data_IF_905236166551
#
_entry.id   IF_905236166551
#
_cell.length_a   1.000
_cell.length_b   1.000
_cell.length_c   1.000
_cell.angle_alpha   90.00
_cell.angle_beta   90.00
_cell.angle_gamma   90.00
#
_symmetry.space_group_name_H-M   'P 1'
#
loop_
_entity.id
_entity.type
_entity.pdbx_description
1 polymer ?
#
# COMPACT_ATOMS: atom_id res chain seq x y z
N UNK A 1 -21.00 -14.44 -24.81
CA UNK A 1 -20.01 -13.69 -24.28
C UNK A 1 -18.54 -14.34 -24.32
N UNK A 2 -17.63 -14.48 -25.40
CA UNK A 2 -16.79 -15.25 -25.47
C UNK A 2 -15.23 -15.23 -24.46
N UNK A 3 -15.47 -13.95 -23.83
CA UNK A 3 -14.34 -13.53 -22.70
C UNK A 3 -14.18 -14.64 -21.54
N UNK A 4 -15.67 -14.83 -21.27
CA UNK A 4 -16.18 -15.23 -19.64
C UNK A 4 -16.10 -16.98 -20.27
N UNK A 5 -16.19 -17.36 -21.29
CA UNK A 5 -16.09 -18.74 -21.50
C UNK A 5 -14.48 -19.40 -21.26
N UNK A 6 -13.33 -18.47 -21.14
CA UNK A 6 -11.62 -18.26 -21.27
C UNK A 6 -11.57 -19.29 -19.70
N UNK A 7 -10.45 -20.01 -19.87
CA UNK A 7 -10.25 -20.48 -17.85
C UNK A 7 -9.57 -19.18 -17.25
N UNK A 8 -10.19 -19.43 -15.98
CA UNK A 8 -10.03 -18.28 -14.96
C UNK A 8 -8.45 -17.76 -14.54
N UNK A 9 -7.55 -18.49 -14.99
CA UNK A 9 -6.15 -18.01 -14.95
C UNK A 9 -5.65 -17.52 -16.26
N UNK A 10 -6.15 -17.58 -17.35
CA UNK A 10 -6.03 -16.48 -18.51
C UNK A 10 -6.61 -15.34 -18.39
N UNK A 11 -7.79 -15.46 -17.68
CA UNK A 11 -8.76 -14.00 -17.36
C UNK A 11 -7.96 -13.19 -16.19
N UNK A 12 -7.44 -14.14 -15.13
CA UNK A 12 -6.44 -13.17 -14.04
C UNK A 12 -5.40 -12.12 -15.03
N UNK A 13 -4.34 -13.30 -15.85
CA UNK A 13 -3.68 -12.92 -16.27
C UNK A 13 -3.93 -11.25 -17.23
N UNK A 14 -4.88 -11.51 -18.01
CA UNK A 14 -5.60 -10.46 -18.87
C UNK A 14 -5.24 -9.21 -17.97
N UNK A 15 -6.42 -9.74 -16.46
CA UNK A 15 -6.69 -8.54 -16.00
C UNK A 15 -5.46 -7.89 -15.29
N UNK A 16 -4.46 -9.10 -14.69
CA UNK A 16 -3.78 -8.28 -14.06
C UNK A 16 -2.55 -7.49 -15.34
N UNK A 17 -2.55 -7.43 -16.58
CA UNK A 17 -1.81 -6.36 -17.39
C UNK A 17 -2.77 -5.33 -17.99
N UNK A 18 -3.51 -5.31 -17.72
CA UNK A 18 -4.78 -4.23 -17.91
C UNK A 18 -4.11 -2.75 -16.67
N UNK A 19 -4.58 -1.48 -17.18
CA UNK A 19 -4.45 -0.53 -16.21
C UNK A 19 -5.03 -1.04 -15.09
N UNK A 20 -4.85 0.18 -13.97
CA UNK A 20 -6.03 -0.14 -12.84
C UNK A 20 -6.90 0.46 -12.82
N UNK A 21 -7.39 1.37 -13.67
CA UNK A 21 -8.53 2.32 -14.18
C UNK A 21 -9.46 1.45 -14.58
N UNK A 22 -8.63 0.17 -15.72
CA UNK A 22 -9.75 0.01 -16.67
C UNK A 22 -10.25 -1.63 -15.39
N UNK A 23 -9.19 -1.93 -14.89
CA UNK A 23 -9.48 -3.17 -13.73
C UNK A 23 -11.04 -2.90 -13.03
N UNK A 24 -11.41 -1.63 -12.52
CA UNK A 24 -11.98 -0.62 -11.38
C UNK A 24 -13.42 -0.45 -12.42
N UNK A 25 -13.36 -0.50 -13.60
CA UNK A 25 -14.60 -0.35 -14.82
C UNK A 25 -14.55 -2.03 -14.54
N UNK A 26 -13.91 -2.68 -14.98
CA UNK A 26 -14.51 -4.67 -14.52
C UNK A 26 -15.28 -4.54 -13.47
N UNK A 27 -14.54 -4.01 -12.85
CA UNK A 27 -15.75 -4.20 -11.02
C UNK A 27 -17.36 -4.03 -11.29
N UNK A 28 -17.35 -2.96 -12.26
CA UNK A 28 -18.70 -2.58 -12.06
C UNK A 28 -19.68 -2.94 -13.62
N UNK A 29 -19.02 -3.64 -14.16
CA UNK A 29 -19.36 -4.26 -15.18
C UNK A 29 -20.30 -5.85 -15.26
N UNK A 30 -19.66 -6.41 -14.09
CA UNK A 30 -19.81 -7.77 -14.39
C UNK A 30 -19.63 -8.69 -12.96
N UNK A 31 -20.75 -9.39 -12.23
CA UNK A 31 -20.57 -10.20 -10.96
C UNK A 31 -19.05 -11.43 -10.82
N UNK A 32 -19.01 -11.83 -12.37
CA UNK A 32 -18.35 -12.73 -11.71
C UNK A 32 -16.28 -11.91 -12.29
N UNK A 33 -16.40 -11.01 -13.44
CA UNK A 33 -14.97 -10.04 -12.91
C UNK A 33 -14.80 -9.79 -11.58
N UNK A 34 -15.66 -8.76 -10.71
CA UNK A 34 -15.63 -8.56 -9.39
C UNK A 34 -15.15 -9.63 -8.98
N UNK A 35 -15.70 -11.27 -8.99
CA UNK A 35 -15.85 -11.84 -7.90
C UNK A 35 -13.83 -12.59 -8.40
N UNK A 36 -13.66 -12.68 -9.91
CA UNK A 36 -12.28 -12.63 -10.12
C UNK A 36 -11.24 -11.93 -9.36
N UNK A 37 -11.48 -10.56 -9.30
CA UNK A 37 -10.80 -9.43 -8.94
C UNK A 37 -10.69 -9.76 -7.26
N UNK A 38 -11.81 -10.04 -6.67
CA UNK A 38 -11.57 -10.21 -5.03
C UNK A 38 -11.58 -11.59 -4.35
N UNK A 39 -11.14 -12.62 -5.74
CA UNK A 39 -10.28 -13.99 -5.29
C UNK A 39 -8.70 -13.83 -5.75
N UNK A 40 -8.60 -12.76 -6.18
CA UNK A 40 -7.00 -13.15 -6.78
C UNK A 40 -6.20 -11.82 -5.54
N UNK A 41 -5.40 -12.41 -4.99
CA UNK A 41 -4.35 -11.40 -4.07
C UNK A 41 -3.50 -10.91 -5.21
N UNK A 42 -3.31 -11.45 -6.37
CA UNK A 42 -2.24 -10.23 -7.22
C UNK A 42 -2.86 -9.15 -7.44
N UNK A 43 -4.41 -8.88 -7.66
CA UNK A 43 -4.91 -8.16 -8.66
C UNK A 43 -5.58 -7.46 -7.15
N UNK A 44 -5.76 -8.11 -6.08
CA UNK A 44 -6.36 -7.19 -4.97
C UNK A 44 -5.05 -5.79 -4.36
N UNK A 45 -3.48 -6.46 -4.75
CA UNK A 45 -2.70 -5.69 -4.23
C UNK A 45 -2.14 -4.67 -5.55
N UNK A 46 -2.67 -5.25 -6.73
CA UNK A 46 -2.54 -3.96 -7.51
C UNK A 46 -3.03 -2.87 -7.70
N UNK A 47 -4.41 -3.18 -7.32
CA UNK A 47 -5.29 -2.00 -7.11
C UNK A 47 -5.33 -1.44 -5.81
N UNK A 48 -5.17 -2.20 -4.74
CA UNK A 48 -4.92 -1.32 -3.38
C UNK A 48 -3.37 -0.54 -3.76
N UNK A 49 -2.15 -0.41 -4.09
CA UNK A 49 -1.09 -0.40 -3.94
C UNK A 49 -1.36 1.05 -5.07
N UNK A 50 -2.03 0.84 -6.16
CA UNK A 50 -2.88 2.39 -7.12
C UNK A 50 -3.60 3.33 -5.89
N UNK A 51 -4.63 2.72 -5.28
CA UNK A 51 -5.27 3.53 -4.25
C UNK A 51 -4.71 4.26 -3.76
N UNK A 52 -3.48 3.95 -2.93
CA UNK A 52 -2.54 4.41 -2.07
C UNK A 52 -1.48 4.99 -2.83
N UNK A 53 -0.98 5.22 -4.06
CA UNK A 53 -0.22 6.39 -4.83
C UNK A 53 1.09 5.34 -3.96
N UNK A 54 0.93 4.35 -4.24
CA UNK A 54 2.00 3.22 -3.93
C UNK A 54 2.90 2.47 -4.80
N UNK A 55 4.01 2.40 -4.91
CA UNK A 55 5.20 1.23 -6.21
C UNK A 55 5.18 0.24 -5.71
N UNK A 56 5.16 -1.14 -6.52
CA UNK A 56 5.80 -2.56 -6.22
C UNK A 56 7.16 -2.39 -6.59
N UNK A 57 7.91 -2.28 -5.42
CA UNK A 57 9.13 -2.51 -4.87
C UNK A 57 9.68 -4.10 -5.36
N UNK A 58 10.58 -4.12 -7.02
CA UNK A 58 10.63 -5.33 -6.84
C UNK A 58 12.11 -6.34 -6.22
N UNK A 59 12.28 -5.58 -5.75
CA UNK A 59 13.47 -6.26 -4.82
C UNK A 59 12.83 -7.02 -3.45
N UNK A 60 11.86 -6.62 -2.65
CA UNK A 60 11.09 -7.22 -1.84
C UNK A 60 10.50 -8.41 -2.12
N UNK A 61 11.81 -9.33 -1.05
CA UNK A 61 11.30 -10.64 -1.24
C UNK A 61 9.93 -11.40 -0.36
N UNK A 62 9.00 -10.27 0.12
CA UNK A 62 7.78 -10.98 0.72
C UNK A 62 7.07 -11.22 -0.62
N UNK A 63 5.83 -12.71 -0.14
CA UNK A 63 4.55 -13.19 -0.84
C UNK A 63 3.82 -12.38 -1.10
N UNK A 64 2.72 -11.77 -2.07
CA UNK A 64 1.79 -11.12 -2.62
C UNK A 64 0.78 -11.10 -1.47
N UNK A 65 0.71 -11.75 -0.60
CA UNK A 65 -0.27 -11.98 0.84
C UNK A 65 0.50 -10.96 1.90
N UNK A 66 1.57 -11.03 2.38
CA UNK A 66 2.43 -10.77 3.23
C UNK A 66 2.38 -9.38 3.11
N UNK A 67 2.91 -8.56 1.44
CA UNK A 67 2.90 -7.71 0.80
C UNK A 67 1.63 -7.07 1.25
N UNK A 68 0.08 -7.33 1.35
CA UNK A 68 -1.08 -6.97 1.18
C UNK A 68 -0.90 -6.53 2.86
N UNK A 69 -1.30 -7.71 3.06
CA UNK A 69 -1.36 -7.42 5.17
C UNK A 69 -0.12 -5.91 5.54
N UNK A 70 1.18 -6.26 4.83
CA UNK A 70 1.83 -4.97 5.54
C UNK A 70 1.16 -3.71 4.87
N UNK A 71 0.96 -3.33 4.09
CA UNK A 71 -0.16 -2.07 3.07
C UNK A 71 -1.47 -1.99 4.12
N UNK A 72 -2.39 -3.16 4.21
CA UNK A 72 -3.38 -2.64 5.21
C UNK A 72 -2.83 -2.02 6.80
N UNK A 73 -1.58 -3.26 7.05
CA UNK A 73 -0.76 -2.38 8.37
C UNK A 73 -0.68 -0.90 8.44
N UNK A 74 0.14 -0.39 7.34
CA UNK A 74 0.59 0.98 7.40
C UNK A 74 -1.28 1.87 6.80
N UNK A 75 -1.55 1.22 5.88
CA UNK A 75 -2.43 2.29 5.70
C UNK A 75 -3.98 2.63 7.52
N UNK A 76 -3.71 0.97 8.06
CA UNK A 76 -4.44 1.46 9.46
C UNK A 76 -3.59 2.34 10.37
N UNK A 77 -2.13 2.42 10.45
CA UNK A 77 -1.19 3.43 11.19
C UNK A 77 -1.11 4.71 10.46
N UNK A 78 -1.15 5.07 8.95
CA UNK A 78 -1.82 6.42 9.03
C UNK A 78 -3.28 6.76 9.72
N UNK A 79 -4.08 6.08 9.39
CA UNK A 79 -5.59 6.44 9.78
C UNK A 79 -5.41 6.84 11.43
N UNK A 80 -4.78 6.15 11.92
CA UNK A 80 -4.69 6.11 13.65
C UNK A 80 -3.73 7.02 14.05
N UNK A 81 -3.15 7.90 13.28
CA UNK A 81 -1.84 8.44 13.39
C UNK A 81 -2.43 9.70 14.39
N UNK A 82 -1.80 9.73 15.59
CA UNK A 82 -1.88 11.20 16.40
C UNK A 82 -1.03 11.61 16.84
N UNK A 83 -1.07 13.27 15.95
CA UNK A 83 0.49 14.26 16.31
C UNK A 83 0.29 14.31 17.59
N UNK A 84 1.67 14.20 17.80
CA UNK A 84 2.18 14.68 19.34
C UNK A 84 2.99 15.88 18.74
N UNK A 85 2.42 17.09 19.15
CA UNK A 85 2.65 18.47 18.47
C UNK A 85 3.90 19.39 19.32
N UNK A 86 3.94 18.45 21.05
CA UNK A 86 4.21 19.12 22.07
C UNK A 86 5.90 18.26 22.18
N UNK A 87 6.89 18.82 21.88
CA UNK A 87 8.06 18.12 22.24
C UNK A 87 9.16 18.89 23.13
N UNK A 88 9.66 18.53 24.30
CA UNK A 88 10.70 19.42 24.80
C UNK A 88 12.17 18.80 24.55
N UNK A 89 12.83 19.93 24.32
CA UNK A 89 14.01 19.83 23.78
C UNK A 89 14.93 20.57 24.79
N UNK A 90 15.38 19.92 25.97
CA UNK A 90 16.94 19.71 26.64
C UNK A 90 17.99 20.68 26.00
N UNK A 91 17.46 22.31 26.45
CA UNK A 91 18.95 22.67 26.12
C UNK A 91 19.95 22.41 27.03
N UNK A 92 21.42 21.79 26.74
CA UNK A 92 22.22 22.07 27.88
C UNK A 92 22.73 23.35 28.17
N UNK A 93 22.45 23.91 29.79
CA UNK A 93 23.42 25.36 29.55
C UNK A 93 24.68 25.31 30.11
N UNK A 94 25.46 25.65 29.08
CA UNK A 94 27.01 25.88 29.50
C UNK A 94 27.15 26.61 30.84
N UNK A 95 27.80 25.83 31.63
CA UNK A 95 28.57 26.44 32.94
C UNK A 95 29.11 27.44 33.03
N UNK A 96 28.82 28.45 33.36
CA UNK A 96 29.58 30.01 34.02
C UNK A 96 31.11 29.36 34.00
N UNK A 97 31.89 29.98 32.77
CA UNK A 97 33.31 29.74 32.99
C UNK A 97 33.36 31.10 33.66
N UNK A 98 33.79 30.34 35.21
CA UNK A 98 34.68 31.23 36.51
C UNK A 98 35.87 32.13 35.26
N UNK A 99 35.99 33.16 35.24
CA UNK A 99 37.22 34.09 35.09
C UNK A 99 38.47 33.61 36.65
N UNK A 100 38.80 33.09 35.56
CA UNK A 100 40.12 32.66 37.31
C UNK A 100 41.01 34.71 36.58
N UNK A 101 41.06 35.08 37.81
CA UNK A 101 42.15 36.48 37.56
C UNK A 101 43.39 35.96 37.45
N UNK A 102 44.22 36.82 37.11
CA UNK A 102 45.39 37.10 37.04
C UNK A 102 46.00 37.75 37.14
#
# INVERSE_FOLDING_TARGET
>A
MPFLTLPRDVIDKILHELPVVDMLTCLSVNKYLNEVLTDSIRLKLKIQLWSLGAESNPFVKLSPFERLRQLNKSTDNWKNLTPEFIYSINIPTRAAVETIEV
#
